data_IF_507663794485
#
_entry.id   IF_507663794485
#
_cell.length_a   1.000
_cell.length_b   1.000
_cell.length_c   1.000
_cell.angle_alpha   90.00
_cell.angle_beta   90.00
_cell.angle_gamma   90.00
#
_symmetry.space_group_name_H-M   'P 1'
#
loop_
_entity.id
_entity.type
_entity.pdbx_description
1 polymer ?
#
# COMPACT_ATOMS: atom_id res chain seq x y z
N UNK A 1 9.46 -7.49 11.39
CA UNK A 1 8.77 -6.31 10.60
C UNK A 1 7.56 -6.88 10.37
N UNK A 2 6.54 -6.12 9.50
CA UNK A 2 4.98 -6.21 9.96
C UNK A 2 4.91 -5.01 9.04
N UNK A 3 3.75 -6.05 7.92
CA UNK A 3 3.04 -5.06 7.11
C UNK A 3 1.43 -4.70 7.44
N UNK A 4 0.96 -3.36 7.11
CA UNK A 4 -0.57 -3.26 7.86
C UNK A 4 -0.97 -2.64 6.57
N UNK A 5 -2.03 -2.41 6.07
CA UNK A 5 -3.31 -2.01 5.33
C UNK A 5 -4.48 -2.21 5.85
N UNK A 6 -5.12 -1.04 5.64
CA UNK A 6 -6.93 -1.03 5.72
C UNK A 6 -7.00 0.30 4.40
N UNK A 7 -7.83 -0.29 3.55
CA UNK A 7 -8.78 0.37 2.34
C UNK A 7 -9.72 0.46 2.52
N UNK A 8 -10.07 1.78 2.86
CA UNK A 8 -11.63 2.13 3.08
C UNK A 8 -12.07 2.71 1.95
N UNK A 9 -13.19 2.30 1.10
CA UNK A 9 -13.40 2.51 0.11
C UNK A 9 -14.70 3.87 -0.03
N UNK A 10 -14.52 4.72 -0.38
CA UNK A 10 -15.12 5.93 -0.55
C UNK A 10 -16.51 6.16 -1.69
N UNK A 11 -17.55 6.41 -1.57
CA UNK A 11 -18.21 7.12 -2.65
C UNK A 11 -17.42 7.09 -3.88
N UNK A 12 -18.12 7.28 -5.52
CA UNK A 12 -17.59 7.92 -6.31
C UNK A 12 -17.88 9.23 -6.68
N UNK A 13 -18.59 9.72 -6.53
CA UNK A 13 -18.66 11.35 -5.90
C UNK A 13 -17.97 11.90 -4.86
N UNK A 14 -17.24 11.35 -4.02
CA UNK A 14 -16.87 11.43 -2.47
C UNK A 14 -15.89 12.54 -2.96
N UNK A 15 -16.10 14.32 -2.44
CA UNK A 15 -14.96 14.77 -2.19
C UNK A 15 -13.47 14.91 -1.29
N UNK A 16 -12.35 14.01 -2.23
CA UNK A 16 -11.26 13.66 -2.16
C UNK A 16 -10.32 14.70 -1.03
N UNK A 17 -10.68 15.99 -1.86
CA UNK A 17 -10.61 17.21 -0.42
C UNK A 17 -10.64 17.07 0.73
N UNK A 18 -11.47 16.43 1.21
CA UNK A 18 -11.40 16.06 2.57
C UNK A 18 -10.77 15.20 3.39
N UNK A 19 -10.66 14.02 2.20
CA UNK A 19 -9.13 13.15 2.95
C UNK A 19 -7.84 14.07 2.37
N UNK A 20 -7.66 14.87 1.85
CA UNK A 20 -6.35 15.48 1.92
C UNK A 20 -6.31 16.63 3.05
N UNK A 21 -7.43 16.69 3.20
CA UNK A 21 -7.16 18.26 4.80
C UNK A 21 -7.33 17.06 5.85
N UNK A 22 -7.69 15.82 5.97
CA UNK A 22 -7.75 15.38 7.21
C UNK A 22 -6.10 14.79 7.26
N UNK A 23 -5.64 14.71 6.34
CA UNK A 23 -4.17 14.34 6.38
C UNK A 23 -2.87 15.34 6.49
N UNK A 24 -3.06 16.70 6.03
CA UNK A 24 -2.65 17.58 6.25
C UNK A 24 -2.59 18.11 7.34
N UNK A 25 -4.00 18.26 8.11
CA UNK A 25 -4.23 18.19 9.70
C UNK A 25 -3.39 17.54 10.80
N UNK A 26 -3.82 16.52 10.72
CA UNK A 26 -3.00 14.84 11.19
C UNK A 26 -2.26 14.30 11.22
N UNK A 27 -1.67 13.97 9.73
CA UNK A 27 -1.06 13.44 9.32
C UNK A 27 0.48 13.00 10.75
N UNK A 28 1.02 14.37 10.61
CA UNK A 28 2.41 14.13 11.41
C UNK A 28 2.21 13.49 12.82
N UNK A 29 0.70 13.38 13.18
CA UNK A 29 0.52 12.82 14.77
C UNK A 29 1.35 10.91 14.43
N UNK A 30 1.67 10.45 13.94
CA UNK A 30 2.17 9.44 13.50
C UNK A 30 3.83 9.90 13.13
N UNK A 31 4.25 10.68 13.03
CA UNK A 31 5.40 10.74 12.88
C UNK A 31 6.57 10.37 14.31
N UNK A 32 7.48 9.43 14.55
CA UNK A 32 8.09 9.24 15.35
C UNK A 32 7.68 8.20 15.95
N UNK A 33 6.74 7.78 15.51
CA UNK A 33 5.78 6.67 16.14
C UNK A 33 6.39 5.23 16.50
N UNK A 34 6.60 4.72 17.79
CA UNK A 34 6.97 3.76 18.70
C UNK A 34 6.82 2.90 17.31
N UNK A 35 8.10 2.14 17.17
CA UNK A 35 8.14 0.63 15.78
C UNK A 35 7.62 1.00 14.59
N UNK A 36 7.39 2.16 14.45
CA UNK A 36 6.97 2.38 13.11
C UNK A 36 8.00 2.48 12.23
N UNK A 37 8.30 2.00 11.15
CA UNK A 37 9.59 1.96 10.32
C UNK A 37 8.62 2.89 9.47
N UNK A 38 8.03 2.91 8.55
CA UNK A 38 6.99 3.62 7.89
C UNK A 38 5.46 3.56 7.63
N UNK A 39 4.76 4.74 7.43
CA UNK A 39 3.47 5.26 7.28
C UNK A 39 3.35 5.80 6.11
N UNK A 40 3.06 5.22 4.96
CA UNK A 40 2.52 6.27 3.69
C UNK A 40 0.85 6.41 3.64
N UNK A 41 0.79 7.95 3.79
CA UNK A 41 -0.94 8.13 3.43
C UNK A 41 -1.40 8.00 2.41
N UNK A 42 -2.05 6.97 1.55
CA UNK A 42 -2.10 6.59 0.12
C UNK A 42 -3.83 7.26 -0.12
N UNK A 43 -3.96 7.54 -1.24
CA UNK A 43 -5.37 7.84 -1.50
C UNK A 43 -5.59 7.49 -2.98
N UNK A 44 -6.21 6.62 -4.02
CA UNK A 44 -6.66 6.76 -4.66
C UNK A 44 -8.14 7.18 -5.37
N UNK A 45 -7.64 8.35 -6.34
CA UNK A 45 -9.02 8.81 -7.04
C UNK A 45 -9.81 7.95 -8.17
N UNK A 46 -10.96 8.23 -8.19
CA UNK A 46 -11.67 7.33 -9.50
C UNK A 46 -11.60 8.14 -10.98
N UNK A 47 -11.38 7.58 -12.00
CA UNK A 47 -11.07 7.91 -13.20
C UNK A 47 -9.33 8.69 -13.10
N UNK A 48 -8.62 8.75 -12.16
CA UNK A 48 -7.65 9.23 -11.82
C UNK A 48 -6.71 7.86 -12.30
N UNK A 49 -5.51 8.07 -13.46
CA UNK A 49 -4.41 7.04 -13.29
C UNK A 49 -4.42 5.62 -13.80
N UNK A 50 -5.80 5.62 -14.38
CA UNK A 50 -6.56 4.32 -14.58
C UNK A 50 -7.46 3.43 -13.44
N UNK A 51 -7.58 4.57 -12.22
CA UNK A 51 -8.32 3.83 -11.11
C UNK A 51 -9.95 4.07 -11.39
N UNK A 52 -10.79 2.80 -10.99
CA UNK A 52 -12.01 2.66 -11.12
C UNK A 52 -12.54 2.98 -9.52
N UNK A 53 -12.28 3.32 -8.54
CA UNK A 53 -12.62 3.41 -7.37
C UNK A 53 -11.89 4.65 -6.48
N UNK A 54 -12.69 5.65 -5.92
CA UNK A 54 -12.01 6.24 -4.38
C UNK A 54 -11.56 5.43 -3.27
N UNK A 55 -10.36 5.83 -2.82
CA UNK A 55 -10.45 4.81 -1.58
C UNK A 55 -9.14 5.69 -0.96
N UNK A 56 -9.10 5.93 0.47
CA UNK A 56 -7.85 5.97 1.62
C UNK A 56 -7.67 4.75 2.07
N UNK A 57 -6.12 4.54 1.94
CA UNK A 57 -5.55 3.25 1.85
C UNK A 57 -4.50 3.17 2.32
N UNK A 58 -3.88 3.89 3.95
CA UNK A 58 -2.68 4.06 4.76
C UNK A 58 -1.79 2.91 4.50
N UNK A 59 -0.72 2.68 4.10
CA UNK A 59 0.01 1.16 4.04
C UNK A 59 0.77 1.78 5.35
N UNK A 60 1.73 0.78 6.17
CA UNK A 60 2.38 0.75 7.45
C UNK A 60 3.05 -0.55 6.71
N UNK A 61 4.38 0.18 7.65
CA UNK A 61 5.90 -0.83 8.15
C UNK A 61 5.88 -0.80 9.02
N UNK A 62 5.73 -1.67 9.91
CA UNK A 62 6.33 -1.72 11.63
C UNK A 62 7.08 -2.69 11.94
N UNK A 63 8.41 -1.90 12.26
CA UNK A 63 9.49 -2.95 13.00
C UNK A 63 9.20 -3.57 13.99
N UNK A 64 8.35 -3.49 15.07
CA UNK A 64 8.02 -4.46 15.99
C UNK A 64 6.29 -4.48 15.66
N UNK A 65 5.75 -5.97 16.55
CA UNK A 65 4.22 -5.92 16.21
C UNK A 65 4.02 -5.11 17.61
N UNK A 66 4.60 -4.79 18.59
CA UNK A 66 4.32 -4.16 19.99
C UNK A 66 3.80 -2.61 19.26
N UNK A 67 4.54 -2.12 17.96
CA UNK A 67 3.71 -0.50 17.75
C UNK A 67 2.44 -0.70 17.45
N UNK A 68 2.40 -1.82 16.33
CA UNK A 68 1.11 -1.80 15.37
C UNK A 68 0.05 -1.78 16.51
N UNK A 69 0.29 -2.93 17.54
CA UNK A 69 -0.76 -3.42 18.92
C UNK A 69 -1.14 -2.13 19.73
N UNK A 70 0.05 -0.96 20.15
CA UNK A 70 -0.22 0.16 20.61
C UNK A 70 -1.16 1.15 19.82
N UNK A 71 -1.01 0.63 18.18
CA UNK A 71 -1.32 1.64 17.49
C UNK A 71 -2.92 1.31 17.04
N UNK A 72 -3.13 0.38 17.13
CA UNK A 72 -4.40 -0.85 17.00
C UNK A 72 -5.52 -0.74 18.09
N UNK A 73 -5.09 -0.86 19.40
CA UNK A 73 -5.69 -1.02 20.79
C UNK A 73 -5.77 -0.29 21.63
N UNK A 74 -4.76 1.07 21.84
CA UNK A 74 -4.34 1.87 22.71
C UNK A 74 -4.58 3.51 21.98
N UNK A 75 -5.86 3.62 21.54
CA UNK A 75 -6.23 4.36 21.13
C UNK A 75 -6.02 5.12 19.32
N UNK A 76 -5.24 5.10 19.06
CA UNK A 76 -5.00 5.88 17.91
C UNK A 76 -5.69 5.60 16.66
N UNK A 77 -6.26 4.27 16.74
CA UNK A 77 -6.91 3.62 15.51
C UNK A 77 -8.71 3.66 15.47
N UNK A 78 -9.01 4.70 17.30
CA UNK A 78 -10.39 5.12 17.34
C UNK A 78 -10.88 6.08 16.41
N UNK A 79 -9.60 6.32 16.16
CA UNK A 79 -10.54 7.78 15.18
C UNK A 79 -10.72 7.33 13.78
N UNK A 80 -10.01 6.22 13.41
CA UNK A 80 -10.25 5.91 12.05
C UNK A 80 -12.27 5.38 12.47
N UNK A 81 -11.86 4.16 13.35
CA UNK A 81 -12.93 3.92 13.29
C UNK A 81 -14.52 5.29 14.09
N UNK A 82 -14.15 6.19 14.30
CA UNK A 82 -15.14 7.18 14.54
C UNK A 82 -15.65 7.64 12.93
N UNK A 83 -14.27 7.74 12.50
CA UNK A 83 -14.39 8.43 11.06
C UNK A 83 -15.38 7.80 9.88
N UNK A 84 -15.01 6.40 9.43
CA UNK A 84 -15.18 5.47 8.44
C UNK A 84 -16.12 4.45 9.02
N UNK A 85 -16.22 3.92 10.34
CA UNK A 85 -16.80 2.86 10.76
C UNK A 85 -15.78 1.73 10.98
N UNK A 86 -15.87 0.40 10.96
CA UNK A 86 -15.44 -0.57 11.37
C UNK A 86 -14.80 -1.07 9.95
N UNK A 87 -13.51 -1.28 10.05
CA UNK A 87 -12.33 -1.35 8.49
C UNK A 87 -11.92 -2.77 9.03
N UNK A 88 -11.74 -3.31 8.03
CA UNK A 88 -10.67 -4.65 7.88
C UNK A 88 -8.87 -4.24 7.70
N UNK A 89 -8.53 -4.77 8.81
CA UNK A 89 -7.31 -4.30 8.40
C UNK A 89 -6.55 -5.83 8.10
N UNK A 90 -5.85 -5.32 6.96
CA UNK A 90 -4.78 -6.57 6.17
C UNK A 90 -3.46 -6.80 6.61
N UNK A 91 -3.06 -8.22 7.25
CA UNK A 91 -1.60 -7.86 7.38
C UNK A 91 -0.76 -8.51 6.72
N UNK A 92 0.22 -8.15 6.28
CA UNK A 92 1.62 -8.54 5.75
C UNK A 92 2.80 -9.06 6.05
N UNK A 93 3.32 -10.33 5.79
CA UNK A 93 4.64 -10.25 6.38
C UNK A 93 5.65 -10.24 4.69
N UNK A 94 6.73 -9.06 5.09
CA UNK A 94 7.58 -8.69 3.89
C UNK A 94 8.18 -9.81 3.83
N UNK A 95 8.29 -9.99 2.14
CA UNK A 95 9.14 -11.15 1.92
C UNK A 95 10.28 -10.10 1.39
N UNK A 96 10.46 -9.06 0.63
CA UNK A 96 11.27 -7.95 0.96
C UNK A 96 10.93 -6.90 0.80
N UNK A 97 11.69 -5.57 1.82
CA UNK A 97 11.43 -4.14 1.71
C UNK A 97 12.69 -3.16 1.53
N UNK A 98 13.17 -2.46 0.52
CA UNK A 98 14.13 -1.34 -0.37
C UNK A 98 13.02 0.08 0.13
N UNK A 99 13.84 1.06 0.85
CA UNK A 99 13.45 2.13 1.34
C UNK A 99 14.99 2.85 1.08
N UNK A 100 14.83 4.13 0.07
CA UNK A 100 16.11 4.76 -0.11
C UNK A 100 15.70 6.31 1.13
N UNK A 101 17.02 6.92 1.06
CA UNK A 101 16.99 7.86 2.32
C UNK A 101 16.32 8.98 1.82
N UNK A 102 16.08 9.15 0.14
CA UNK A 102 14.98 10.15 -0.25
C UNK A 102 14.03 9.59 -0.35
N UNK A 103 13.19 8.65 0.48
CA UNK A 103 11.93 8.25 0.65
C UNK A 103 10.90 9.74 1.20
N UNK A 104 11.07 10.66 2.07
CA UNK A 104 10.47 11.06 2.30
C UNK A 104 9.53 12.07 1.00
N UNK A 105 10.72 12.09 -0.06
CA UNK A 105 10.19 13.30 -1.78
C UNK A 105 9.42 12.31 -1.93
N UNK A 106 8.65 10.96 -1.72
CA UNK A 106 7.38 10.24 -2.22
C UNK A 106 6.83 10.90 -2.51
N UNK A 107 5.52 11.02 -3.77
CA UNK A 107 4.68 11.98 -3.95
C UNK A 107 3.67 10.75 -5.14
N UNK A 108 4.03 9.70 -5.36
CA UNK A 108 2.97 8.23 -5.43
C UNK A 108 3.72 6.70 -5.32
N UNK A 109 2.45 6.11 -5.03
CA UNK A 109 2.62 4.56 -5.19
C UNK A 109 1.91 3.96 -5.96
N UNK A 110 2.55 2.99 -5.78
CA UNK A 110 1.72 1.71 -7.31
C UNK A 110 1.47 0.27 -6.17
N UNK A 111 0.27 0.09 -6.34
CA UNK A 111 0.31 -1.12 -5.87
C UNK A 111 -0.16 -2.04 -6.98
N UNK A 112 1.06 -3.21 -6.90
CA UNK A 112 0.24 -4.31 -7.66
C UNK A 112 0.01 -5.76 -6.66
N UNK A 113 -1.49 -5.68 -6.84
CA UNK A 113 -1.99 -6.64 -5.84
C UNK A 113 -2.64 -8.27 -6.74
N UNK A 114 -2.24 -9.55 -5.90
CA UNK A 114 -2.54 -10.53 -6.80
C UNK A 114 -2.79 -12.01 -5.73
N UNK A 115 -3.65 -12.72 -5.90
CA UNK A 115 -3.51 -14.08 -5.29
C UNK A 115 -2.93 -15.63 -6.10
N UNK A 116 -2.26 -15.94 -4.79
CA UNK A 116 -1.48 -16.86 -5.17
C UNK A 116 -2.16 -18.44 -5.24
N UNK A 117 -2.14 -19.09 -6.75
CA UNK A 117 -2.80 -19.89 -6.82
C UNK A 117 -2.62 -20.74 -5.95
N UNK A 118 -3.69 -21.75 -5.96
CA UNK A 118 -3.96 -23.31 -4.97
C UNK A 118 -3.08 -24.00 -5.45
N UNK A 119 -3.15 -23.91 -6.73
CA UNK A 119 -2.26 -25.23 -7.33
C UNK A 119 -1.03 -24.85 -7.23
N UNK A 120 -0.57 -23.48 -6.80
CA UNK A 120 0.85 -23.19 -6.78
C UNK A 120 1.84 -24.34 -5.97
N UNK A 121 2.91 -24.46 -6.00
CA UNK A 121 3.95 -25.20 -5.13
C UNK A 121 4.55 -23.88 -4.55
N UNK A 122 4.60 -23.83 -3.06
CA UNK A 122 5.10 -22.67 -2.29
C UNK A 122 6.44 -23.04 -1.81
N UNK A 123 6.97 -24.19 -2.22
CA UNK A 123 8.46 -24.55 -2.25
C UNK A 123 9.56 -23.24 -3.36
N UNK A 124 10.41 -22.33 -2.76
CA UNK A 124 10.77 -21.32 -3.45
C UNK A 124 9.79 -20.35 -3.89
N UNK A 125 8.81 -20.09 -3.67
CA UNK A 125 7.93 -19.15 -4.53
C UNK A 125 7.79 -18.21 -4.09
N UNK A 126 8.35 -17.64 -2.96
CA UNK A 126 8.73 -16.32 -2.50
C UNK A 126 9.68 -15.62 -3.99
N UNK A 127 11.08 -15.98 -4.39
CA UNK A 127 11.97 -16.21 -5.24
C UNK A 127 11.66 -15.99 -6.30
N UNK A 128 10.23 -16.58 -6.90
CA UNK A 128 10.24 -16.74 -8.32
C UNK A 128 8.72 -15.51 -8.16
N UNK A 129 8.32 -15.16 -7.44
CA UNK A 129 7.18 -13.56 -7.35
C UNK A 129 8.06 -12.67 -7.72
N UNK A 130 9.37 -12.73 -6.84
CA UNK A 130 10.27 -11.47 -6.93
C UNK A 130 10.52 -11.35 -8.41
N UNK A 131 11.07 -12.30 -8.59
CA UNK A 131 11.31 -12.84 -10.22
C UNK A 131 10.34 -12.63 -11.66
N UNK A 132 9.08 -12.59 -11.34
CA UNK A 132 7.88 -12.76 -11.86
C UNK A 132 7.24 -11.16 -12.21
N UNK A 133 7.39 -10.63 -10.60
CA UNK A 133 6.78 -9.11 -10.45
C UNK A 133 8.00 -7.85 -11.64
N UNK A 134 6.90 -7.39 -11.85
CA UNK A 134 7.65 -6.52 -12.53
C UNK A 134 8.77 -5.28 -11.87
N UNK A 135 10.15 -4.86 -12.53
CA UNK A 135 10.85 -4.58 -11.62
C UNK A 135 10.33 -2.46 -11.58
N UNK A 136 10.85 -2.16 -10.75
CA UNK A 136 10.48 -1.39 -10.06
C UNK A 136 11.27 -0.17 -10.45
N UNK A 137 11.98 0.45 -11.91
CA UNK A 137 12.64 1.04 -12.07
C UNK A 137 12.82 2.51 -11.59
N UNK A 138 13.55 3.15 -11.13
CA UNK A 138 13.26 5.09 -10.69
C UNK A 138 12.52 4.76 -9.33
N UNK A 139 12.13 3.22 -8.70
CA UNK A 139 11.36 3.81 -7.14
C UNK A 139 12.59 4.04 -5.80
N UNK A 140 12.05 5.03 -5.59
CA UNK A 140 12.37 5.27 -4.31
C UNK A 140 12.35 4.17 -2.94
N UNK A 141 11.04 3.84 -3.26
CA UNK A 141 10.89 2.31 -1.86
C UNK A 141 10.00 1.61 -2.93
N UNK A 142 10.10 0.32 -2.31
CA UNK A 142 9.64 -0.96 -2.54
C UNK A 142 9.20 -1.77 -1.57
N UNK A 143 8.49 -2.40 -0.85
CA UNK A 143 7.72 -3.37 -0.02
C UNK A 143 7.05 -4.22 -0.98
N UNK A 144 6.99 -5.75 -1.32
CA UNK A 144 6.63 -6.98 -1.48
C UNK A 144 6.28 -7.65 0.14
N UNK A 145 4.67 -8.06 0.00
CA UNK A 145 4.46 -8.84 1.35
C UNK A 145 3.22 -9.91 0.50
N UNK A 146 3.56 -10.54 1.30
CA UNK A 146 1.92 -11.79 1.61
C UNK A 146 1.65 -11.89 3.07
N UNK A 147 0.27 -12.33 2.46
CA UNK A 147 -1.04 -12.22 3.53
C UNK A 147 -1.15 -14.51 3.43
N UNK A 148 -0.19 -15.02 4.75
CA UNK A 148 -0.70 -16.31 4.06
C UNK A 148 -2.23 -16.89 4.56
N UNK A 149 -2.61 -15.73 4.97
CA UNK A 149 -4.58 -15.93 5.84
C UNK A 149 -5.28 -15.90 4.29
N UNK A 150 -4.85 -14.97 3.60
CA UNK A 150 -5.77 -15.04 2.49
C UNK A 150 -5.12 -15.96 1.03
N UNK A 151 -3.71 -15.95 1.34
CA UNK A 151 -2.98 -16.43 0.09
C UNK A 151 -2.97 -15.44 -1.05
N UNK A 152 -2.42 -14.10 -0.63
CA UNK A 152 -3.02 -12.66 -1.45
C UNK A 152 -1.09 -12.38 -1.28
N UNK A 153 -0.71 -11.69 -2.56
CA UNK A 153 0.83 -10.50 -2.19
C UNK A 153 -0.03 -9.26 -2.64
N UNK A 154 0.92 -8.27 -2.49
CA UNK A 154 1.00 -6.95 -2.91
C UNK A 154 2.18 -6.81 -3.12
N UNK A 155 2.95 -5.78 -4.48
CA UNK A 155 3.79 -5.55 -4.20
C UNK A 155 3.46 -3.73 -4.22
N UNK A 156 4.19 -2.46 -3.71
CA UNK A 156 4.26 -1.75 -3.27
C UNK A 156 5.78 -0.62 -3.87
N UNK A 157 5.59 -0.07 -5.26
CA UNK A 157 6.52 0.72 -5.48
C UNK A 157 6.43 2.25 -5.32
N UNK A 158 7.05 3.12 -5.01
CA UNK A 158 7.14 4.53 -4.50
C UNK A 158 8.26 5.69 -4.76
N UNK A 159 7.30 6.41 -5.29
CA UNK A 159 8.37 7.19 -6.88
C UNK A 159 7.69 8.72 -6.21
N UNK A 160 8.87 9.53 -6.41
CA UNK A 160 9.00 11.15 -6.85
C UNK A 160 8.06 11.41 -7.44
N UNK A 161 8.14 11.13 -9.19
CA UNK A 161 7.36 10.65 -10.19
C UNK A 161 7.36 9.82 -10.96
N UNK A 162 6.10 9.68 -11.63
CA UNK A 162 5.84 8.76 -11.74
C UNK A 162 6.42 8.39 -13.26
N UNK A 163 7.13 6.84 -13.53
CA UNK A 163 6.91 6.87 -15.32
C UNK A 163 6.58 7.56 -15.93
N UNK A 164 6.53 8.10 -17.19
CA UNK A 164 5.92 8.30 -18.00
C UNK A 164 4.96 7.29 -19.19
N UNK A 165 5.38 6.30 -18.93
CA UNK A 165 4.54 4.95 -19.35
C UNK A 165 4.20 4.64 -18.60
N UNK A 166 3.78 4.51 -17.14
CA UNK A 166 2.97 3.96 -16.41
C UNK A 166 1.71 3.58 -16.45
N UNK A 167 1.01 4.25 -17.30
CA UNK A 167 0.10 4.04 -17.35
C UNK A 167 -0.40 2.99 -18.37
N UNK A 168 0.25 2.89 -19.75
CA UNK A 168 1.11 1.81 -20.34
C UNK A 168 1.22 0.00 -19.74
N UNK A 169 1.86 0.43 -18.86
CA UNK A 169 2.98 -0.77 -18.26
C UNK A 169 1.40 -1.11 -17.13
N UNK A 170 0.71 -0.31 -16.15
CA UNK A 170 0.03 -1.10 -15.78
C UNK A 170 -0.97 -1.43 -16.22
N UNK A 171 -1.66 -1.65 -17.71
CA UNK A 171 -2.48 -1.76 -18.56
C UNK A 171 -1.45 -3.47 -18.84
N UNK A 172 -0.55 -3.55 -19.37
CA UNK A 172 0.04 -4.25 -19.90
C UNK A 172 0.09 -5.38 -18.48
N UNK A 173 0.16 -5.06 -17.38
CA UNK A 173 0.53 -6.23 -15.77
C UNK A 173 -0.55 -6.46 -15.84
N UNK A 174 -1.67 -5.92 -16.32
CA UNK A 174 -3.38 -6.47 -15.86
C UNK A 174 -3.87 -7.63 -16.79
N UNK A 175 -2.81 -7.35 -17.90
CA UNK A 175 -3.04 -8.72 -18.77
C UNK A 175 -1.90 -9.76 -18.89
N UNK A 176 -1.21 -10.15 -17.78
CA UNK A 176 -0.27 -11.30 -17.74
C UNK A 176 -0.76 -12.44 -17.15
N UNK A 177 -0.76 -13.32 -17.98
CA UNK A 177 -1.84 -14.50 -17.82
C UNK A 177 -1.40 -15.41 -16.69
N UNK A 178 -0.24 -14.81 -16.18
CA UNK A 178 0.66 -15.89 -15.16
C UNK A 178 0.23 -16.12 -13.86
N UNK A 179 -1.19 -15.14 -14.02
CA UNK A 179 -2.01 -14.73 -12.02
C UNK A 179 -3.36 -14.48 -12.55
N UNK A 180 -4.25 -14.96 -12.55
CA UNK A 180 -5.41 -15.13 -12.91
C UNK A 180 -6.30 -13.82 -12.49
N UNK A 181 -5.64 -12.46 -11.80
CA UNK A 181 -6.26 -11.55 -11.04
C UNK A 181 -5.40 -10.55 -10.52
N UNK A 182 -4.79 -9.74 -11.27
CA UNK A 182 -3.70 -8.72 -10.85
C UNK A 182 -4.60 -7.92 -11.20
N UNK A 183 -4.37 -6.75 -9.62
CA UNK A 183 -5.16 -5.48 -9.82
C UNK A 183 -4.04 -4.19 -9.57
N UNK A 184 -4.16 -3.20 -10.53
CA UNK A 184 -3.14 -2.10 -10.14
C UNK A 184 -3.44 -1.34 -9.79
N UNK A 185 -3.09 -0.59 -8.34
CA UNK A 185 -3.81 0.80 -7.90
C UNK A 185 -2.53 1.87 -8.01
N UNK A 186 -3.13 2.90 -8.63
CA UNK A 186 -2.23 4.00 -8.50
C UNK A 186 -2.65 4.95 -7.80
N UNK A 187 -1.44 5.12 -6.27
CA UNK A 187 -1.97 6.74 -5.42
C UNK A 187 -1.07 7.20 -4.99
N UNK A 188 -1.83 8.76 -4.81
CA UNK A 188 -1.24 9.72 -4.41
C UNK A 188 -0.91 9.46 -2.97
N UNK A 189 0.69 9.79 -2.58
CA UNK A 189 1.36 9.94 -1.14
C UNK A 189 1.05 11.60 -0.71
N UNK A 190 0.09 11.68 0.55
CA UNK A 190 -0.43 12.73 1.29
C UNK A 190 0.49 12.82 2.16
N UNK A 191 1.49 11.94 2.59
CA UNK A 191 1.89 12.32 3.69
C UNK A 191 3.10 11.07 4.49
N UNK A 192 4.14 11.20 4.66
CA UNK A 192 4.97 9.74 5.53
C UNK A 192 5.40 10.52 6.33
N UNK A 193 4.60 9.16 7.08
CA UNK A 193 5.72 9.27 8.84
C UNK A 193 7.01 8.13 9.06
N UNK A 194 7.90 8.39 9.85
CA UNK A 194 9.07 7.81 9.93
C UNK A 194 9.05 8.09 11.25
#
# INVERSE_FOLDING_TARGET
MIAMQYKIPLPADYEMSIIRQRVQTNGHRTDGFRDLALKAYLISEKDSLGNVSNHYAPFYLWNDHNGMNEFLLNGPYDAILHSFGWQQVNIGVPLSVRIEPNFPQVRWAVEIAGRIPQAASLNGFGGKLIEQLPKTQDAIGEALIYNPDKWGFSQFAFYEQLPEKWSDEAQRLTRLDAYPSFTVTTYEVLHVSQ
#
